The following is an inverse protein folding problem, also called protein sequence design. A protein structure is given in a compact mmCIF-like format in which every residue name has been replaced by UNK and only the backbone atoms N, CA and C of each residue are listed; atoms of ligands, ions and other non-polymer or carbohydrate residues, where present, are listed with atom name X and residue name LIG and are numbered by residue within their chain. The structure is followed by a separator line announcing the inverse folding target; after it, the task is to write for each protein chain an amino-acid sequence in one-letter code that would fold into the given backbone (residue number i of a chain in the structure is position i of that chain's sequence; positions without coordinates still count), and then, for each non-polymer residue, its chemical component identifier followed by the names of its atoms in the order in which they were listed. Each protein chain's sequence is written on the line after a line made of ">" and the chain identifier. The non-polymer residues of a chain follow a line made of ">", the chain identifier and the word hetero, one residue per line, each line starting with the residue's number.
data_IF_612905173882
#
_entry.id   IF_612905173882
#
_cell.length_a   1.000
_cell.length_b   1.000
_cell.length_c   1.000
_cell.angle_alpha   90.00
_cell.angle_beta   90.00
_cell.angle_gamma   90.00
#
_symmetry.space_group_name_H-M   'P 1'
#
loop_
_entity.id
_entity.type
_entity.pdbx_description
1 polymer ?
#
# COMPACT_ATOMS: atom_id res chain seq x y z
N UNK A 1 10.65 -48.44 42.11
CA UNK A 1 9.91 -47.32 42.58
C UNK A 1 8.86 -46.93 41.50
N UNK A 2 7.77 -46.73 41.27
CA UNK A 2 7.07 -45.82 39.83
C UNK A 2 6.89 -44.57 40.21
N UNK A 3 6.57 -43.53 38.96
CA UNK A 3 6.37 -42.63 38.94
C UNK A 3 5.11 -41.65 39.71
N UNK A 4 5.68 -40.57 40.20
CA UNK A 4 4.97 -39.55 40.87
C UNK A 4 4.62 -38.09 39.65
N UNK A 5 4.31 -37.86 38.78
CA UNK A 5 4.39 -36.18 38.14
C UNK A 5 2.87 -36.16 38.16
N UNK A 6 1.75 -35.80 38.45
CA UNK A 6 0.72 -35.51 38.20
C UNK A 6 0.32 -33.65 38.47
N UNK A 7 0.04 -33.88 37.24
CA UNK A 7 0.56 -31.81 36.88
C UNK A 7 -1.20 -31.24 37.53
N UNK A 8 -0.26 -30.18 38.68
CA UNK A 8 -1.60 -28.74 38.93
C UNK A 8 -2.17 -27.94 37.74
N UNK A 9 -3.13 -28.26 37.26
CA UNK A 9 -4.21 -27.32 36.93
C UNK A 9 -4.31 -26.21 37.53
N UNK A 10 -3.90 -25.04 36.50
CA UNK A 10 -4.10 -23.68 37.00
C UNK A 10 -5.31 -23.61 36.70
N UNK A 11 -6.05 -23.46 37.48
CA UNK A 11 -7.56 -22.93 37.13
C UNK A 11 -7.87 -21.06 37.39
N UNK A 12 -7.61 -21.16 36.27
CA UNK A 12 -7.90 -19.57 35.22
C UNK A 12 -9.52 -19.18 35.11
N UNK A 13 -9.62 -18.63 36.23
CA UNK A 13 -11.27 -18.37 36.52
C UNK A 13 -11.50 -16.61 35.69
N UNK A 14 -11.54 -16.69 34.53
CA UNK A 14 -11.84 -15.78 33.97
C UNK A 14 -12.90 -15.59 33.64
N UNK A 15 -13.56 -13.69 34.44
CA UNK A 15 -14.51 -13.04 34.10
C UNK A 15 -15.44 -12.88 32.83
N UNK A 16 -16.47 -13.61 33.13
CA UNK A 16 -17.78 -13.16 31.92
C UNK A 16 -17.46 -11.49 31.49
N UNK A 17 -16.81 -11.24 30.67
CA UNK A 17 -17.40 -9.54 30.89
C UNK A 17 -18.03 -9.14 29.06
N UNK A 18 -19.52 -9.08 29.74
CA UNK A 18 -20.29 -8.35 28.18
C UNK A 18 -19.85 -7.45 27.93
N UNK A 19 -19.10 -7.75 26.61
CA UNK A 19 -18.67 -6.79 25.72
C UNK A 19 -19.24 -6.39 24.04
N UNK A 20 -20.61 -6.31 24.11
CA UNK A 20 -21.56 -6.34 23.25
C UNK A 20 -20.93 -5.02 21.92
N UNK A 21 -19.67 -5.70 21.57
CA UNK A 21 -19.71 -4.83 20.13
C UNK A 21 -19.92 -5.87 18.58
N UNK A 22 -21.26 -5.31 18.50
CA UNK A 22 -21.42 -5.39 16.93
C UNK A 22 -20.43 -5.13 16.07
N UNK A 23 -20.44 -6.23 14.71
CA UNK A 23 -19.46 -5.80 14.09
C UNK A 23 -19.67 -4.60 13.31
N UNK A 24 -19.07 -3.32 13.40
CA UNK A 24 -18.94 -2.01 12.61
C UNK A 24 -18.12 -2.52 11.50
N UNK A 25 -18.89 -2.12 10.17
CA UNK A 25 -18.78 -2.60 8.74
C UNK A 25 -17.48 -2.38 8.82
N UNK A 26 -16.28 -3.04 8.57
CA UNK A 26 -14.79 -2.94 8.16
C UNK A 26 -15.07 -2.04 6.81
N UNK A 27 -14.48 -0.52 7.03
CA UNK A 27 -14.53 -0.20 5.57
C UNK A 27 -13.72 -0.48 4.99
N UNK A 28 -13.26 -0.81 3.65
CA UNK A 28 -12.39 -1.31 2.59
C UNK A 28 -10.82 -0.97 2.80
N UNK A 29 -11.36 0.60 3.15
CA UNK A 29 -10.04 1.60 2.62
C UNK A 29 -9.25 1.93 3.86
N UNK A 30 -7.81 2.26 3.89
CA UNK A 30 -7.29 2.13 4.95
C UNK A 30 -6.65 3.50 5.06
N UNK A 31 -6.65 4.16 6.36
CA UNK A 31 -6.29 5.21 7.12
C UNK A 31 -5.01 5.67 6.19
N UNK A 32 -5.08 6.56 5.15
CA UNK A 32 -4.29 6.77 4.69
C UNK A 32 -3.97 8.45 5.03
N UNK A 33 -2.32 8.77 5.60
CA UNK A 33 -1.82 9.94 5.65
C UNK A 33 -0.88 10.21 4.34
N UNK A 34 -0.97 11.47 3.78
CA UNK A 34 -0.16 11.94 2.86
C UNK A 34 0.98 13.11 3.16
N UNK A 35 2.23 12.93 3.00
CA UNK A 35 3.05 13.93 3.83
C UNK A 35 3.86 14.34 2.37
N UNK A 36 3.57 15.43 2.61
CA UNK A 36 4.49 16.77 1.20
C UNK A 36 6.11 16.76 1.67
N UNK A 37 6.45 15.87 1.74
CA UNK A 37 8.15 16.40 1.74
C UNK A 37 9.21 17.09 1.25
N UNK A 38 8.63 17.69 0.24
CA UNK A 38 9.56 18.23 -0.82
C UNK A 38 8.69 19.16 -1.31
N UNK A 39 9.35 20.66 -1.74
CA UNK A 39 8.62 22.00 -2.07
C UNK A 39 8.13 21.85 -3.36
N UNK A 40 8.73 21.06 -4.11
CA UNK A 40 8.51 20.99 -5.65
C UNK A 40 7.50 20.64 -5.61
N UNK A 41 6.49 19.75 -4.91
CA UNK A 41 5.29 19.31 -4.78
C UNK A 41 3.98 20.31 -5.02
N UNK A 42 4.43 21.84 -4.53
CA UNK A 42 3.70 22.93 -4.34
C UNK A 42 3.07 23.41 -6.39
N UNK A 43 3.62 23.07 -7.03
CA UNK A 43 3.73 23.34 -8.82
C UNK A 43 2.47 22.17 -8.68
N UNK A 44 1.68 21.27 -8.02
CA UNK A 44 1.18 20.23 -8.18
C UNK A 44 -0.37 20.29 -6.86
N UNK A 45 -0.98 21.36 -6.94
CA UNK A 45 -1.86 21.77 -5.59
C UNK A 45 -2.72 20.30 -5.56
N UNK A 46 -2.87 19.65 -6.30
CA UNK A 46 -4.38 18.69 -6.05
C UNK A 46 -3.53 17.16 -5.86
N UNK A 47 -2.30 17.19 -5.53
CA UNK A 47 -1.26 16.11 -5.36
C UNK A 47 -1.80 14.60 -4.47
N UNK A 48 -2.26 15.57 -3.28
CA UNK A 48 -2.67 15.12 -2.17
C UNK A 48 -4.42 14.17 -2.83
N UNK A 49 -4.77 14.96 -3.31
CA UNK A 49 -6.11 14.82 -3.69
C UNK A 49 -6.19 13.76 -4.58
N UNK A 50 -5.52 13.77 -5.60
CA UNK A 50 -5.10 12.35 -6.42
C UNK A 50 -4.74 10.91 -5.88
N UNK A 51 -3.57 11.49 -4.86
CA UNK A 51 -3.46 10.13 -4.69
C UNK A 51 -4.57 9.54 -3.58
N UNK A 52 -5.01 10.39 -2.66
CA UNK A 52 -6.43 9.89 -1.98
C UNK A 52 -7.53 9.04 -2.20
N UNK A 53 -7.59 9.43 -3.80
CA UNK A 53 -8.58 9.06 -4.77
C UNK A 53 -8.11 7.81 -5.13
N UNK A 54 -6.80 7.44 -5.28
CA UNK A 54 -6.11 6.57 -6.23
C UNK A 54 -6.43 5.15 -5.07
N UNK A 55 -5.89 5.62 -3.73
CA UNK A 55 -6.01 4.75 -3.17
C UNK A 55 -6.78 4.10 -2.74
N UNK A 56 -8.27 4.95 -2.37
CA UNK A 56 -9.47 4.43 -1.40
C UNK A 56 -10.04 3.50 -3.12
N UNK A 57 -10.26 4.52 -4.02
CA UNK A 57 -10.14 3.25 -5.77
C UNK A 57 -10.07 2.24 -5.57
N UNK A 58 -8.44 2.14 -5.04
CA UNK A 58 -8.07 0.70 -5.50
C UNK A 58 -8.00 -0.03 -4.11
N UNK A 59 -8.55 0.38 -2.99
CA UNK A 59 -8.70 -0.76 -2.13
C UNK A 59 -10.29 -0.78 -1.96
N UNK A 60 -11.38 -0.09 -2.74
CA UNK A 60 -12.38 0.08 -2.66
C UNK A 60 -12.65 -1.57 -3.59
N UNK A 61 -11.81 -1.35 -4.94
CA UNK A 61 -11.86 -2.47 -5.84
C UNK A 61 -11.17 -3.97 -5.35
N UNK A 62 -9.97 -3.76 -5.08
CA UNK A 62 -9.45 -5.39 -4.41
C UNK A 62 -10.11 -5.96 -3.37
N UNK A 63 -11.15 -4.91 -2.09
CA UNK A 63 -11.63 -5.42 -1.18
C UNK A 63 -10.99 -5.98 -0.57
N UNK A 64 -9.39 -5.86 -0.14
CA UNK A 64 -7.90 -6.26 0.48
C UNK A 64 -8.47 -6.42 2.11
N UNK A 65 -10.04 -6.44 2.68
CA UNK A 65 -9.68 -5.87 3.87
C UNK A 65 -8.90 -4.83 4.59
N UNK A 66 -8.61 -4.02 4.22
CA UNK A 66 -7.35 -3.26 4.68
C UNK A 66 -8.37 -2.17 5.36
N UNK A 67 -9.68 -2.53 5.89
CA UNK A 67 -10.40 -0.86 6.40
C UNK A 67 -9.19 -0.87 8.00
N UNK A 68 -8.89 -1.58 8.66
CA UNK A 68 -8.11 -1.25 9.99
C UNK A 68 -6.91 -0.79 9.88
N UNK A 69 -6.32 -1.07 8.53
CA UNK A 69 -4.91 -0.73 8.27
C UNK A 69 -4.31 0.91 8.17
N UNK A 70 -3.09 1.11 8.25
CA UNK A 70 -2.73 2.52 8.24
C UNK A 70 -1.70 2.44 7.07
N UNK A 71 -1.76 3.47 5.98
CA UNK A 71 -1.01 3.60 5.26
C UNK A 71 -0.38 4.82 4.95
N UNK A 72 0.83 5.35 4.78
CA UNK A 72 1.65 6.58 4.92
C UNK A 72 2.41 6.79 3.49
N UNK A 73 1.96 7.84 2.65
CA UNK A 73 2.44 8.46 1.31
C UNK A 73 2.98 9.58 1.49
N UNK A 74 4.45 9.32 0.99
CA UNK A 74 5.26 10.47 1.27
C UNK A 74 5.65 11.13 0.28
N UNK A 75 5.12 12.28 -0.32
CA UNK A 75 5.43 12.79 -1.98
C UNK A 75 6.93 13.32 -1.44
N UNK A 76 8.08 13.50 -2.20
CA UNK A 76 9.31 13.77 -2.25
C UNK A 76 9.94 14.03 -3.57
N UNK A 77 10.78 14.38 -3.78
CA UNK A 77 11.65 14.69 -4.61
C UNK A 77 12.78 13.49 -5.39
N UNK A 78 13.56 13.49 -6.25
CA UNK A 78 14.25 12.51 -6.71
C UNK A 78 15.41 11.86 -5.82
N UNK A 79 15.61 13.12 -5.11
CA UNK A 79 17.07 13.02 -3.62
C UNK A 79 16.17 12.08 -2.56
N UNK A 80 15.38 12.49 -2.05
CA UNK A 80 14.27 11.77 -0.95
C UNK A 80 14.38 10.34 -1.26
N UNK A 81 13.49 9.84 -3.04
CA UNK A 81 13.81 8.69 -3.32
C UNK A 81 15.05 8.25 -3.41
N UNK A 82 16.07 8.61 -3.73
CA UNK A 82 17.55 8.35 -3.74
C UNK A 82 17.88 7.50 -2.80
N UNK A 83 17.85 8.14 -1.35
CA UNK A 83 18.34 8.37 -0.17
C UNK A 83 17.56 7.08 0.15
N UNK A 84 15.98 6.25 -0.27
CA UNK A 84 15.25 5.66 0.36
C UNK A 84 15.80 4.35 -0.26
N UNK A 85 15.75 4.26 -1.59
CA UNK A 85 16.16 3.56 -2.65
C UNK A 85 18.07 2.76 -2.11
N UNK A 86 18.62 3.31 -1.60
CA UNK A 86 20.15 3.25 -1.63
C UNK A 86 19.83 2.59 -0.06
N UNK A 87 19.14 3.06 1.00
CA UNK A 87 19.14 2.78 2.25
C UNK A 87 18.44 1.14 2.32
N UNK A 88 17.06 1.04 1.66
CA UNK A 88 16.66 -0.01 2.27
C UNK A 88 16.68 -0.87 1.17
N UNK A 89 17.14 -0.29 -0.29
CA UNK A 89 17.41 -1.69 -1.48
C UNK A 89 18.59 -1.69 -1.55
N UNK A 90 19.90 -0.96 -1.56
CA UNK A 90 21.00 -0.87 -1.64
C UNK A 90 21.14 -0.21 -3.09
N UNK A 91 20.31 0.22 -3.77
CA UNK A 91 20.25 0.96 -4.91
C UNK A 91 20.65 2.51 -5.36
N UNK A 92 21.76 3.22 -5.16
CA UNK A 92 22.07 4.08 -5.21
C UNK A 92 21.58 5.13 -6.57
N UNK A 93 20.07 4.96 -6.69
CA UNK A 93 19.57 6.10 -7.91
C UNK A 93 17.91 6.70 -7.52
N UNK A 94 17.74 7.47 -8.06
CA UNK A 94 16.02 7.41 -8.25
C UNK A 94 15.31 6.77 -9.21
N UNK A 95 13.92 6.46 -8.15
CA UNK A 95 13.06 6.05 -8.75
C UNK A 95 11.49 6.52 -9.10
N UNK A 96 10.78 6.08 -9.70
CA UNK A 96 9.15 6.75 -9.68
C UNK A 96 8.46 6.51 -8.05
N UNK A 97 8.73 5.76 -7.99
CA UNK A 97 7.66 5.49 -6.94
C UNK A 97 8.82 3.71 -5.77
N UNK A 98 8.69 4.11 -5.03
CA UNK A 98 9.10 2.75 -3.97
C UNK A 98 7.52 2.58 -3.09
N UNK A 99 7.55 0.96 -2.54
CA UNK A 99 6.92 0.67 -1.57
C UNK A 99 7.19 -0.22 -1.06
N UNK A 100 6.98 -0.11 0.52
CA UNK A 100 7.60 -0.88 1.81
C UNK A 100 6.65 -1.25 2.59
N UNK A 101 5.97 -2.42 2.26
CA UNK A 101 5.15 -3.52 2.75
C UNK A 101 5.66 -3.26 4.31
N UNK A 102 4.33 -3.53 5.18
CA UNK A 102 4.56 -3.72 6.60
C UNK A 102 5.12 -5.25 6.84
N UNK A 103 6.01 -5.63 7.70
CA UNK A 103 5.72 -6.93 8.05
C UNK A 103 4.19 -7.15 8.56
N UNK A 104 3.74 -8.41 8.06
CA UNK A 104 2.23 -8.62 8.88
C UNK A 104 2.92 -9.62 9.66
N UNK A 105 1.83 -10.19 11.18
CA UNK A 105 2.01 -10.81 12.47
C UNK A 105 2.04 -11.65 11.53
N UNK A 106 3.21 -13.15 11.74
CA UNK A 106 2.89 -14.35 11.99
C UNK A 106 1.22 -14.69 12.18
N UNK A 107 0.69 -15.47 11.77
CA UNK A 107 -0.52 -15.89 12.02
C UNK A 107 -0.03 -16.94 13.83
N UNK A 108 0.90 -17.43 14.01
CA UNK A 108 0.89 -17.66 15.46
C UNK A 108 0.76 -16.92 16.79
N UNK A 109 1.43 -15.63 16.29
CA UNK A 109 0.98 -14.57 17.43
C UNK A 109 -0.13 -13.92 17.19
N UNK A 110 -1.41 -13.85 16.02
CA UNK A 110 -2.58 -13.43 16.26
C UNK A 110 -3.47 -13.84 17.21
N UNK A 111 -3.11 -14.67 17.83
CA UNK A 111 -4.13 -15.25 19.22
C UNK A 111 -3.33 -13.93 20.72
N UNK A 112 -2.51 -13.54 20.19
CA UNK A 112 -2.11 -11.90 21.27
C UNK A 112 -3.11 -11.62 20.64
N UNK A 113 -3.97 -11.19 21.30
CA UNK A 113 -4.99 -9.85 21.26
C UNK A 113 -4.58 -8.39 20.78
N UNK A 114 -4.04 -7.91 19.54
CA UNK A 114 -3.02 -6.91 19.16
C UNK A 114 -3.61 -5.54 19.56
N UNK A 115 -4.23 -5.64 20.87
CA UNK A 115 -4.11 -4.18 21.98
C UNK A 115 -4.85 -3.26 21.10
N UNK A 116 -5.53 -3.85 19.98
CA UNK A 116 -6.16 -2.36 19.38
C UNK A 116 -5.34 -1.33 18.52
N UNK A 117 -4.22 -1.86 18.28
CA UNK A 117 -3.43 -1.41 17.66
C UNK A 117 -3.26 -1.01 15.89
N UNK A 118 -3.54 -0.14 15.36
CA UNK A 118 -3.73 -0.72 14.16
C UNK A 118 -3.13 -0.85 13.10
N UNK A 119 -3.49 -1.83 12.22
CA UNK A 119 -2.33 -2.79 11.24
C UNK A 119 -1.49 -1.88 10.27
N UNK A 120 -0.13 -1.99 10.58
CA UNK A 120 0.40 -1.41 9.56
C UNK A 120 0.25 -1.93 8.03
N UNK A 121 -0.31 -1.30 7.27
CA UNK A 121 -0.12 -1.58 5.63
C UNK A 121 1.55 -1.73 5.06
N UNK A 122 1.91 -0.43 5.13
CA UNK A 122 3.06 0.23 4.43
C UNK A 122 3.51 1.75 4.16
N UNK A 123 4.70 1.50 3.42
CA UNK A 123 4.85 3.19 3.34
C UNK A 123 4.60 2.89 1.80
N UNK A 124 4.89 4.05 0.86
CA UNK A 124 5.03 4.32 -0.46
C UNK A 124 5.89 6.24 -0.51
N UNK A 125 6.39 5.92 -1.10
CA UNK A 125 7.33 7.22 -1.25
C UNK A 125 7.24 7.32 -3.13
N UNK A 126 6.91 9.09 -3.36
CA UNK A 126 6.71 8.67 -4.70
C UNK A 126 7.79 10.10 -5.15
N UNK A 127 8.81 10.22 -6.23
CA UNK A 127 9.71 11.32 -6.26
C UNK A 127 8.69 12.17 -7.55
N UNK A 128 8.27 13.39 -7.34
CA UNK A 128 8.13 14.57 -8.17
C UNK A 128 9.10 14.60 -9.71
N UNK A 129 10.58 15.16 -9.80
CA UNK A 129 10.74 14.80 -10.95
C UNK A 129 10.80 13.87 -11.57
N UNK A 130 10.88 13.22 -11.47
CA UNK A 130 11.15 11.43 -12.14
C UNK A 130 9.81 11.16 -12.76
N UNK A 131 8.27 11.35 -11.72
CA UNK A 131 7.29 11.36 -11.82
C UNK A 131 6.74 12.60 -13.16
N UNK A 132 7.40 13.66 -13.30
CA UNK A 132 6.85 14.33 -14.13
C UNK A 132 7.54 14.44 -15.21
N UNK A 133 9.01 14.44 -15.66
CA UNK A 133 9.79 14.04 -16.22
C UNK A 133 8.99 12.16 -17.02
N UNK A 134 8.86 11.36 -16.60
CA UNK A 134 8.09 10.36 -17.27
C UNK A 134 6.16 10.36 -18.11
N UNK A 135 5.84 11.61 -17.04
CA UNK A 135 4.60 12.13 -17.81
C UNK A 135 4.55 13.05 -19.03
N UNK A 136 5.26 13.80 -18.83
CA UNK A 136 6.10 14.67 -20.23
C UNK A 136 6.30 14.04 -21.24
N UNK A 137 7.17 12.62 -21.09
CA UNK A 137 8.14 12.03 -22.32
C UNK A 137 6.96 11.13 -22.99
N UNK A 138 6.11 10.39 -21.77
CA UNK A 138 4.92 9.95 -22.43
C UNK A 138 3.78 10.65 -22.49
N UNK A 139 3.59 12.00 -22.46
CA UNK A 139 2.45 12.61 -23.08
C UNK A 139 1.22 12.67 -21.88
N UNK A 140 1.36 12.15 -21.04
CA UNK A 140 0.18 11.85 -20.43
C UNK A 140 0.01 13.26 -18.98
N UNK A 141 -1.26 13.22 -19.02
CA UNK A 141 -1.84 14.32 -17.65
C UNK A 141 -0.82 14.29 -16.24
N UNK A 142 0.26 14.82 -15.75
CA UNK A 142 0.37 14.53 -14.27
C UNK A 142 -0.35 13.73 -13.13
N UNK A 143 -1.30 14.18 -13.20
CA UNK A 143 -2.45 13.69 -12.02
C UNK A 143 -2.73 12.29 -12.67
N UNK A 144 -2.46 11.72 -14.02
CA UNK A 144 -3.17 10.56 -14.63
C UNK A 144 -2.13 9.61 -13.92
N UNK A 145 -0.57 10.07 -14.43
CA UNK A 145 0.66 9.16 -13.88
C UNK A 145 0.92 9.61 -12.30
N UNK A 146 0.30 10.30 -11.91
CA UNK A 146 0.53 10.38 -10.00
C UNK A 146 -0.62 8.92 -9.66
N UNK A 147 -1.92 8.70 -10.18
CA UNK A 147 -2.67 7.88 -9.86
C UNK A 147 -2.43 7.11 -10.05
N UNK A 148 -2.15 6.46 -11.16
CA UNK A 148 -1.29 5.19 -12.04
C UNK A 148 -0.13 4.82 -10.53
N UNK A 149 0.49 5.63 -10.41
CA UNK A 149 1.78 4.96 -9.55
C UNK A 149 1.47 4.87 -7.97
N UNK A 150 0.14 5.99 -7.87
CA UNK A 150 -0.27 5.73 -6.74
C UNK A 150 -0.81 3.78 -5.87
N UNK A 151 -1.78 3.66 -7.09
CA UNK A 151 -2.21 2.35 -7.82
C UNK A 151 -1.48 1.24 -7.36
N UNK A 152 -0.46 1.47 -8.54
CA UNK A 152 0.83 0.57 -8.70
C UNK A 152 1.17 0.27 -7.24
N UNK A 153 1.69 1.16 -6.29
CA UNK A 153 2.48 1.87 -4.98
C UNK A 153 1.98 0.93 -4.04
N UNK A 154 0.30 0.96 -4.33
CA UNK A 154 -0.62 0.05 -3.48
C UNK A 154 -0.95 -1.28 -3.29
N UNK A 155 -0.84 -1.60 -4.97
CA UNK A 155 -0.90 -3.12 -5.40
C UNK A 155 0.46 -3.76 -4.97
N UNK A 156 1.41 -3.34 -4.21
CA UNK A 156 2.69 -3.94 -3.66
C UNK A 156 2.27 -3.93 -2.48
N UNK A 157 1.75 -3.26 -1.59
CA UNK A 157 1.69 -3.20 -0.22
C UNK A 157 0.59 -4.13 -0.18
N UNK A 158 -0.49 -4.51 -1.10
CA UNK A 158 -1.47 -5.74 -0.45
C UNK A 158 -1.26 -6.84 -1.65
N UNK A 159 0.51 -6.95 -1.75
CA UNK A 159 1.20 -8.83 -2.21
C UNK A 159 0.79 -8.86 -3.92
N UNK A 160 0.14 -7.80 -4.21
CA UNK A 160 0.39 -7.94 -6.14
C UNK A 160 2.05 -7.68 -6.21
N UNK A 161 2.59 -8.72 -7.60
CA UNK A 161 3.55 -8.60 -7.52
C UNK A 161 3.88 -8.19 -9.25
N UNK A 162 4.81 -8.05 -10.01
CA UNK A 162 5.42 -8.35 -11.34
C UNK A 162 6.51 -8.81 -11.70
N UNK A 163 7.27 -9.82 -11.05
CA UNK A 163 8.35 -10.20 -11.89
C UNK A 163 8.12 -11.43 -12.86
N UNK A 164 7.31 -11.83 -12.49
CA UNK A 164 6.58 -12.82 -13.96
C UNK A 164 5.25 -12.33 -14.90
N UNK A 165 5.89 -12.96 -16.08
CA UNK A 165 4.76 -12.42 -16.71
C UNK A 165 3.38 -12.64 -16.68
N UNK A 166 3.09 -13.09 -15.72
CA UNK A 166 1.90 -13.73 -15.15
C UNK A 166 1.35 -13.20 -14.36
N UNK A 167 2.12 -12.27 -12.96
CA UNK A 167 1.74 -11.52 -12.59
C UNK A 167 2.00 -10.11 -12.85
N UNK A 168 2.51 -9.80 -13.42
CA UNK A 168 2.64 -8.65 -14.45
C UNK A 168 1.14 -8.89 -14.82
N UNK A 169 1.00 -9.35 -15.69
CA UNK A 169 -0.77 -9.19 -16.48
C UNK A 169 -1.95 -9.36 -15.31
N UNK A 170 -1.90 -9.80 -14.52
CA UNK A 170 -2.74 -9.69 -13.35
C UNK A 170 -2.64 -9.05 -13.03
N UNK A 171 -1.64 -8.11 -12.62
CA UNK A 171 -1.50 -6.96 -11.79
C UNK A 171 -1.78 -5.50 -12.25
N UNK A 172 -1.35 -5.31 -14.17
CA UNK A 172 -1.62 -4.73 -15.06
C UNK A 172 -2.85 -4.32 -15.14
N UNK A 173 -3.60 -5.97 -15.29
CA UNK A 173 -5.46 -5.76 -15.39
C UNK A 173 -6.13 -5.20 -14.18
N UNK A 174 -5.64 -5.35 -12.83
CA UNK A 174 -6.21 -4.81 -12.12
C UNK A 174 -6.17 -3.11 -11.84
N UNK A 175 -5.01 -2.82 -12.30
CA UNK A 175 -4.41 -1.37 -12.56
C UNK A 175 -5.30 -0.92 -13.40
N UNK A 176 -5.50 -1.23 -14.70
CA UNK A 176 -6.68 -1.14 -16.12
C UNK A 176 -7.55 -0.77 -15.08
N UNK A 177 -8.73 -1.58 -14.24
CA UNK A 177 -9.45 -1.37 -13.57
C UNK A 177 -9.64 -0.76 -13.09
N UNK A 178 -8.56 -0.19 -11.79
CA UNK A 178 -8.64 0.48 -11.04
C UNK A 178 -8.84 2.26 -11.79
N UNK A 179 -8.34 1.99 -12.61
CA UNK A 179 -7.76 3.78 -13.33
C UNK A 179 -9.23 3.61 -14.59
N UNK A 180 -9.60 3.39 -14.96
CA UNK A 180 -11.00 3.12 -15.42
C UNK A 180 -11.58 3.74 -14.73
N UNK A 181 -12.11 3.23 -13.47
CA UNK A 181 -12.91 3.63 -12.61
C UNK A 181 -12.55 5.22 -11.95
N UNK A 182 -11.08 5.79 -12.56
CA UNK A 182 -11.31 7.04 -11.88
C UNK A 182 -11.25 8.00 -13.24
N UNK A 183 -12.47 7.03 -14.54
CA UNK A 183 -11.69 7.84 -15.60
C UNK A 183 -10.36 8.36 -16.11
N UNK A 184 -9.40 7.23 -15.71
CA UNK A 184 -8.17 7.64 -16.45
C UNK A 184 -7.96 6.71 -17.73
N UNK A 185 -7.13 7.12 -18.48
CA UNK A 185 -7.59 5.78 -19.48
C UNK A 185 -5.64 5.11 -19.09
N UNK A 186 -6.08 3.66 -20.02
CA UNK A 186 -5.18 2.75 -20.07
C UNK A 186 -3.88 3.27 -20.44
N UNK A 187 -3.55 3.44 -18.76
CA UNK A 187 -1.71 3.25 -19.03
C UNK A 187 -0.61 2.78 -19.60
N UNK A 188 -1.03 1.57 -20.13
CA UNK A 188 -0.12 0.67 -21.15
C UNK A 188 -0.61 0.32 -22.92
N UNK A 189 -1.42 1.21 -22.40
CA UNK A 189 -2.24 1.32 -24.22
C UNK A 189 -1.01 1.31 -25.32
N UNK A 190 -0.12 2.13 -25.33
CA UNK A 190 1.16 2.02 -26.37
C UNK A 190 2.34 1.19 -26.14
N UNK A 191 2.52 0.24 -24.95
CA UNK A 191 2.95 -1.10 -24.96
C UNK A 191 2.44 -1.86 -26.12
N UNK A 192 2.71 -1.89 -27.19
CA UNK A 192 2.82 -3.20 -27.80
C UNK A 192 3.75 -4.37 -27.57
N UNK A 193 3.02 -5.02 -27.03
CA UNK A 193 3.55 -6.48 -26.03
C UNK A 193 3.53 -7.65 -27.39
N UNK A 194 4.81 -7.24 -28.34
CA UNK A 194 5.29 -8.83 -29.42
C UNK A 194 5.77 -9.84 -28.41
N UNK A 195 4.41 -10.55 -28.04
CA UNK A 195 4.09 -11.99 -28.18
C UNK A 195 5.26 -12.90 -29.13
#
# INVERSE_FOLDING_TARGET
>A
MPQSNAGGRSDCIGAARDSSFGPMSSSAIPATEVVIAADCWQAEASAESVVLRAIEAAATMIDADTGDAELAVMLTDDDGVRALNASYRGIDKPTNVLSFPAPQPDYQDACQDSGGAPQMLGDIAIAYQTVRREADDEGKPFAHHLSHLAVHGFLHLVGYDHETDAEAETMESTERSILAGLGIPDPYADQDRVS
#
